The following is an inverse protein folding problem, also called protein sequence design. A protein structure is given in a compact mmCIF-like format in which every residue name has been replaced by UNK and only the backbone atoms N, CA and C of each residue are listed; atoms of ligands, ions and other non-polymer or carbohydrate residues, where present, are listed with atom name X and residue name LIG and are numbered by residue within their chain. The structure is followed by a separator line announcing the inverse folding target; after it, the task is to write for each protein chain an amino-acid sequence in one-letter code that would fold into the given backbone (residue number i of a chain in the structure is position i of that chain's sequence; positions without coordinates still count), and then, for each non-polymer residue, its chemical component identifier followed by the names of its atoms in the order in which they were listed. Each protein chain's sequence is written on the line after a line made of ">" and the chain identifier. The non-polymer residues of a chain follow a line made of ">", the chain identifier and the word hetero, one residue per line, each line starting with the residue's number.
data_IF_250687823088
#
_entry.id   IF_250687823088
#
_cell.length_a   1.000
_cell.length_b   1.000
_cell.length_c   1.000
_cell.angle_alpha   90.00
_cell.angle_beta   90.00
_cell.angle_gamma   90.00
#
_symmetry.space_group_name_H-M   'P 1'
#
loop_
_entity.id
_entity.type
_entity.pdbx_description
1 polymer ?
#
# COMPACT_ATOMS: atom_id res chain seq x y z
N UNK A 1 -2.32 -11.97 -26.72
CA UNK A 1 -0.84 -11.64 -26.53
C UNK A 1 -0.54 -10.34 -25.23
N UNK A 2 -0.40 -10.91 -24.25
CA UNK A 2 0.19 -9.95 -23.22
C UNK A 2 1.27 -8.77 -24.12
N UNK A 3 1.78 -7.75 -24.34
CA UNK A 3 2.65 -7.35 -24.82
C UNK A 3 3.70 -6.46 -23.25
N UNK A 4 4.65 -6.81 -23.47
CA UNK A 4 5.53 -6.60 -22.03
C UNK A 4 5.48 -4.96 -22.30
N UNK A 5 4.69 -4.61 -21.33
CA UNK A 5 4.31 -3.04 -20.64
C UNK A 5 5.55 -2.54 -20.03
N UNK A 6 7.03 -3.12 -19.91
CA UNK A 6 7.92 -2.65 -18.91
C UNK A 6 8.26 -1.03 -19.94
N UNK A 7 8.57 0.04 -19.02
CA UNK A 7 8.90 1.35 -19.37
C UNK A 7 10.67 0.87 -19.05
N UNK A 8 11.42 1.45 -20.17
CA UNK A 8 12.93 1.55 -19.87
C UNK A 8 13.69 2.36 -19.07
N UNK A 9 12.58 3.25 -18.81
CA UNK A 9 13.23 4.66 -17.97
C UNK A 9 11.99 4.53 -16.75
N UNK A 10 11.39 3.53 -16.24
CA UNK A 10 11.13 3.20 -14.68
C UNK A 10 12.77 2.41 -14.38
N UNK A 11 13.16 2.87 -13.55
CA UNK A 11 14.49 2.29 -12.63
C UNK A 11 14.37 1.37 -11.16
N UNK A 12 12.96 1.98 -10.74
CA UNK A 12 12.45 1.47 -9.53
C UNK A 12 11.11 1.50 -9.35
N UNK A 13 10.55 0.40 -8.13
CA UNK A 13 8.92 0.94 -8.41
C UNK A 13 8.48 0.67 -6.95
N UNK A 14 7.50 1.79 -5.95
CA UNK A 14 7.04 1.51 -4.76
C UNK A 14 5.69 0.99 -4.60
N UNK A 15 5.10 0.05 -4.32
CA UNK A 15 3.70 0.10 -4.70
C UNK A 15 3.19 0.25 -3.03
N UNK A 16 2.13 0.78 -2.81
CA UNK A 16 1.42 1.62 -1.52
C UNK A 16 0.44 0.44 -1.22
N UNK A 17 0.10 -0.68 -0.56
CA UNK A 17 -0.75 -1.59 -0.48
C UNK A 17 -1.72 -1.81 -1.44
N UNK A 18 -0.92 -2.64 -2.56
CA UNK A 18 -1.97 -2.70 -3.79
C UNK A 18 -2.62 -4.12 -3.39
N UNK A 19 -3.87 -3.51 -3.92
CA UNK A 19 -5.20 -4.45 -3.84
C UNK A 19 -4.74 -5.79 -5.37
N UNK A 20 -5.54 -6.40 -5.38
CA UNK A 20 -6.03 -7.33 -6.30
C UNK A 20 -4.69 -7.95 -6.92
N UNK A 21 -4.09 -8.94 -6.24
CA UNK A 21 -3.19 -9.35 -6.82
C UNK A 21 -3.02 -10.47 -7.42
N UNK A 22 -4.56 -11.07 -7.15
CA UNK A 22 -5.34 -12.71 -8.04
C UNK A 22 -5.42 -11.95 -9.31
N UNK A 23 -5.54 -10.66 -9.41
CA UNK A 23 -5.51 -9.92 -11.07
C UNK A 23 -4.50 -9.81 -11.97
N UNK A 24 -3.19 -10.12 -11.29
CA UNK A 24 -2.00 -10.13 -12.62
C UNK A 24 -1.64 -11.58 -12.86
N UNK A 25 -1.12 -11.52 -13.69
CA UNK A 25 -0.03 -13.20 -14.70
C UNK A 25 0.73 -12.91 -13.92
N UNK A 26 1.06 -14.61 -13.56
CA UNK A 26 1.91 -14.95 -12.68
C UNK A 26 3.34 -15.15 -13.46
N UNK A 27 3.12 -15.21 -14.85
CA UNK A 27 4.56 -15.44 -15.79
C UNK A 27 5.43 -13.72 -16.18
N UNK A 28 4.35 -12.85 -15.94
CA UNK A 28 4.63 -11.51 -15.72
C UNK A 28 4.97 -10.69 -14.30
N UNK A 29 4.98 -11.43 -13.47
CA UNK A 29 4.96 -11.04 -11.89
C UNK A 29 6.79 -11.77 -11.91
N UNK A 30 6.54 -12.88 -12.30
CA UNK A 30 7.97 -13.95 -12.49
C UNK A 30 9.16 -13.15 -13.02
N UNK A 31 8.42 -12.17 -14.08
CA UNK A 31 9.57 -11.51 -15.23
C UNK A 31 10.26 -10.27 -14.52
N UNK A 32 9.50 -9.76 -13.44
CA UNK A 32 9.83 -8.21 -12.60
C UNK A 32 11.64 -8.25 -12.22
N UNK A 33 12.24 -7.86 -13.01
CA UNK A 33 13.64 -7.68 -12.82
C UNK A 33 14.18 -6.28 -12.01
N UNK A 34 13.12 -5.65 -12.22
CA UNK A 34 13.39 -4.07 -11.07
C UNK A 34 12.87 -4.44 -10.03
N UNK A 35 14.24 -3.71 -9.16
CA UNK A 35 13.86 -3.41 -7.62
C UNK A 35 12.05 -2.61 -7.22
N UNK A 36 11.65 -3.65 -6.56
CA UNK A 36 10.38 -3.36 -6.58
C UNK A 36 10.05 -3.54 -4.66
N UNK A 37 9.38 -2.32 -3.86
CA UNK A 37 9.44 -2.44 -2.76
C UNK A 37 7.66 -2.43 -2.29
N UNK A 38 7.35 -3.02 -2.00
CA UNK A 38 5.60 -3.11 -1.58
C UNK A 38 5.63 -3.06 0.05
N UNK A 39 5.12 -1.75 -0.05
CA UNK A 39 4.42 -1.43 2.02
C UNK A 39 3.47 -1.73 1.94
N UNK A 40 2.84 -3.29 2.62
CA UNK A 40 1.31 -2.88 3.23
C UNK A 40 0.74 -2.77 4.27
N UNK A 41 -0.17 -2.02 4.32
CA UNK A 41 -1.14 -2.01 5.84
C UNK A 41 -0.88 -2.75 6.94
N UNK A 42 -0.68 -3.12 7.95
CA UNK A 42 -0.85 -3.86 9.26
C UNK A 42 -2.24 -3.86 9.79
N UNK A 43 -3.08 -3.09 9.83
CA UNK A 43 -4.27 -2.98 10.74
C UNK A 43 -5.12 -3.15 9.19
N UNK A 44 -6.71 -3.67 9.96
CA UNK A 44 -7.43 -4.07 8.57
C UNK A 44 -8.22 -2.76 8.23
N UNK A 45 -8.77 -2.91 7.12
CA UNK A 45 -9.75 -1.12 7.00
C UNK A 45 -11.28 -1.56 7.78
N UNK A 46 -11.34 -0.74 8.52
CA UNK A 46 -12.88 -0.86 9.37
C UNK A 46 -13.84 -1.03 8.49
N UNK A 47 -14.52 -1.91 7.78
CA UNK A 47 -15.56 -1.90 6.85
C UNK A 47 -17.01 -0.94 7.44
N UNK A 48 -16.89 -0.17 6.15
CA UNK A 48 -18.06 0.51 5.58
C UNK A 48 -19.73 0.10 6.75
N UNK A 49 -20.03 0.98 7.71
CA UNK A 49 -20.86 0.06 8.81
C UNK A 49 -22.21 0.12 7.55
N UNK A 50 -22.88 -0.91 7.73
CA UNK A 50 -23.88 -1.57 6.83
C UNK A 50 -23.47 -2.56 5.67
N UNK A 51 -22.22 -2.44 5.14
CA UNK A 51 -21.76 -3.17 4.62
C UNK A 51 -21.15 -4.11 5.27
N UNK A 52 -21.69 -6.01 4.69
CA UNK A 52 -21.02 -7.28 5.32
C UNK A 52 -19.19 -7.02 5.00
N UNK A 53 -18.57 -7.07 5.97
CA UNK A 53 -16.95 -7.78 5.78
C UNK A 53 -16.96 -8.12 4.58
N UNK A 54 -16.46 -7.07 3.26
CA UNK A 54 -15.70 -7.78 2.36
C UNK A 54 -14.61 -8.55 2.97
N UNK A 55 -14.89 -9.95 3.09
CA UNK A 55 -13.45 -10.57 3.19
C UNK A 55 -12.05 -10.02 2.63
N UNK A 56 -11.70 -9.18 2.86
CA UNK A 56 -10.77 -8.45 2.79
C UNK A 56 -9.28 -9.13 3.10
N UNK A 57 -8.67 -10.03 2.59
CA UNK A 57 -7.66 -11.09 2.54
C UNK A 57 -6.71 -9.74 2.35
N UNK A 58 -6.56 -8.53 2.73
CA UNK A 58 -6.15 -7.37 2.93
C UNK A 58 -4.50 -7.26 3.31
N UNK A 59 -4.40 -8.18 4.14
CA UNK A 59 -3.07 -8.95 4.95
C UNK A 59 -2.39 -9.29 4.14
N UNK A 60 -3.10 -10.60 3.16
CA UNK A 60 -2.20 -10.70 1.97
C UNK A 60 -2.01 -10.61 0.86
N UNK A 61 -2.93 -9.63 0.39
CA UNK A 61 -2.72 -9.05 -0.95
C UNK A 61 -1.55 -8.64 -1.45
N UNK A 62 -0.69 -7.96 -0.92
CA UNK A 62 0.30 -7.81 -0.88
C UNK A 62 1.83 -8.34 -0.66
N UNK A 63 1.38 -9.65 0.81
CA UNK A 63 2.22 -10.34 0.82
C UNK A 63 2.39 -11.67 -0.27
N UNK A 64 1.07 -12.20 -0.91
CA UNK A 64 0.84 -12.90 -2.03
C UNK A 64 1.23 -12.31 -3.52
N UNK A 65 1.52 -11.06 -4.00
CA UNK A 65 2.15 -10.31 -4.76
C UNK A 65 3.60 -10.10 -4.94
N UNK A 66 3.89 -10.10 -3.42
CA UNK A 66 5.81 -10.48 -3.26
C UNK A 66 6.44 -11.69 -3.68
N UNK A 67 5.16 -12.63 -3.09
CA UNK A 67 5.48 -14.17 -3.31
C UNK A 67 5.66 -14.81 -4.55
N UNK A 68 5.00 -14.07 -5.45
CA UNK A 68 4.23 -14.40 -7.01
C UNK A 68 5.58 -13.35 -7.71
N UNK A 69 6.74 -12.82 -6.75
CA UNK A 69 7.44 -11.77 -7.63
C UNK A 69 9.23 -12.73 -7.56
N UNK A 70 10.21 -12.52 -8.00
CA UNK A 70 11.69 -12.74 -7.75
C UNK A 70 12.07 -12.50 -6.43
N UNK A 71 12.42 -12.85 -5.48
CA UNK A 71 12.85 -12.71 -4.02
C UNK A 71 14.27 -11.32 -3.84
N UNK A 72 14.70 -11.97 -5.09
CA UNK A 72 15.93 -10.95 -5.44
C UNK A 72 15.62 -9.69 -5.72
N UNK A 73 14.15 -9.19 -6.53
CA UNK A 73 13.67 -8.17 -6.56
C UNK A 73 12.80 -7.28 -6.31
N UNK A 74 12.23 -8.21 -5.38
CA UNK A 74 11.00 -7.50 -4.53
C UNK A 74 11.27 -7.78 -2.99
N UNK A 75 10.68 -6.88 -2.35
CA UNK A 75 11.10 -6.67 -0.64
C UNK A 75 9.71 -5.98 -0.39
N UNK A 76 9.13 -6.70 0.59
CA UNK A 76 7.90 -6.34 1.65
C UNK A 76 8.29 -5.92 2.73
N UNK A 77 7.65 -4.15 3.13
CA UNK A 77 7.22 -3.80 4.22
C UNK A 77 5.82 -3.72 4.93
N UNK A 78 5.15 -4.04 6.03
CA UNK A 78 4.61 -3.70 6.54
C UNK A 78 4.33 -2.72 7.86
N UNK A 79 3.25 -1.47 7.70
CA UNK A 79 3.48 -0.49 8.90
C UNK A 79 2.23 -0.72 9.65
N UNK A 80 2.51 -1.62 11.33
CA UNK A 80 1.32 -1.83 11.54
C UNK A 80 0.21 -0.99 11.97
N UNK A 81 0.86 -0.05 12.11
CA UNK A 81 -0.42 1.07 12.32
C UNK A 81 -1.46 1.72 11.43
N UNK A 82 -1.06 1.00 9.89
CA UNK A 82 -1.94 1.71 9.05
C UNK A 82 -2.58 1.11 8.52
N UNK A 83 -4.00 1.20 8.11
CA UNK A 83 -5.04 0.91 7.34
C UNK A 83 -4.63 1.43 5.87
N UNK A 84 -5.56 0.72 5.26
CA UNK A 84 -5.09 0.71 3.74
C UNK A 84 -5.33 2.10 3.09
N UNK A 85 -6.11 2.95 3.55
CA UNK A 85 -6.64 4.68 3.50
C UNK A 85 -5.42 5.33 4.14
N UNK A 86 -4.35 4.82 4.70
CA UNK A 86 -3.88 5.38 5.58
C UNK A 86 -2.44 5.84 4.64
N UNK A 87 -2.36 5.77 3.41
CA UNK A 87 -1.40 5.92 2.09
C UNK A 87 -2.31 7.27 1.47
N UNK A 88 -3.52 7.43 1.75
CA UNK A 88 -3.95 8.97 1.32
C UNK A 88 -3.59 9.93 2.08
N UNK A 89 -4.08 11.13 1.21
CA UNK A 89 -3.38 12.52 1.85
C UNK A 89 -4.08 12.59 2.84
N UNK A 90 -4.02 12.89 4.29
CA UNK A 90 -4.53 13.57 5.21
C UNK A 90 -5.63 14.08 5.01
N UNK A 91 -7.08 14.22 5.63
CA UNK A 91 -8.51 14.46 5.86
C UNK A 91 -7.85 15.93 6.33
N UNK A 92 -9.17 16.85 5.67
CA UNK A 92 -9.34 17.92 6.59
C UNK A 92 -10.15 18.08 7.79
N UNK A 93 -10.24 18.87 8.40
CA UNK A 93 -10.77 18.47 10.01
C UNK A 93 -12.50 18.56 8.63
N UNK A 94 -13.40 17.73 9.54
CA UNK A 94 -14.56 17.97 9.53
C UNK A 94 -14.57 16.83 8.25
N UNK A 95 -13.94 16.50 7.58
CA UNK A 95 -14.00 15.62 6.34
C UNK A 95 -14.77 14.34 7.02
N UNK A 96 -15.02 13.78 7.27
CA UNK A 96 -15.40 12.48 7.62
C UNK A 96 -17.01 12.55 7.56
N UNK A 97 -17.63 13.61 7.98
CA UNK A 97 -18.81 14.27 8.25
C UNK A 97 -19.71 14.31 6.44
N UNK A 98 -18.73 14.76 5.55
CA UNK A 98 -18.86 14.84 4.12
C UNK A 98 -18.84 13.65 3.46
N UNK A 99 -17.81 12.61 3.93
CA UNK A 99 -17.61 11.45 3.21
C UNK A 99 -18.74 10.40 3.82
N UNK A 100 -19.51 10.84 5.15
CA UNK A 100 -20.79 9.81 5.31
C UNK A 100 -20.58 8.46 5.37
N UNK A 101 -21.18 7.45 4.75
CA UNK A 101 -20.56 6.05 5.08
C UNK A 101 -19.27 5.93 4.43
N UNK A 102 -18.49 6.65 3.43
CA UNK A 102 -16.88 6.61 3.66
C UNK A 102 -16.33 6.84 4.21
N UNK A 103 -16.74 7.06 5.60
CA UNK A 103 -15.65 8.69 6.61
C UNK A 103 -14.58 7.21 7.09
N UNK A 104 -14.17 6.00 6.78
CA UNK A 104 -13.38 5.18 6.85
C UNK A 104 -11.99 5.64 6.17
N UNK A 105 -12.20 6.29 4.75
CA UNK A 105 -11.14 7.07 4.23
C UNK A 105 -10.12 7.91 5.52
N UNK A 106 -10.68 8.32 6.39
CA UNK A 106 -9.99 9.15 7.03
C UNK A 106 -9.76 8.56 8.44
N UNK A 107 -10.22 7.64 8.47
CA UNK A 107 -9.83 6.66 9.67
C UNK A 107 -8.24 5.89 9.38
N UNK A 108 -7.58 5.80 10.65
CA UNK A 108 -6.13 5.09 11.28
C UNK A 108 -6.61 3.97 11.78
N UNK A 109 -5.21 3.50 12.54
CA UNK A 109 -5.39 2.33 13.62
C UNK A 109 -6.04 2.70 14.62
N UNK A 110 -5.71 3.39 15.18
CA UNK A 110 -6.26 5.02 16.08
C UNK A 110 -7.22 4.95 16.01
N UNK A 111 -8.84 5.27 16.86
CA UNK A 111 -10.03 5.17 16.72
C UNK A 111 -9.90 7.11 17.38
N UNK A 112 -11.25 7.72 16.54
CA UNK A 112 -10.95 9.30 17.30
C UNK A 112 -9.61 10.32 16.94
N UNK A 113 -9.98 11.34 18.08
CA UNK A 113 -9.61 12.87 17.08
C UNK A 113 -7.77 12.32 17.30
N UNK A 114 -7.05 11.37 17.42
CA UNK A 114 -5.72 11.26 17.08
C UNK A 114 -5.47 10.87 15.87
N UNK A 115 -6.53 10.22 15.08
CA UNK A 115 -6.32 9.21 13.47
C UNK A 115 -5.19 10.94 12.57
N UNK A 116 -5.29 11.94 12.98
CA UNK A 116 -4.51 13.01 11.98
C UNK A 116 -3.22 12.80 12.50
N UNK A 117 -2.96 12.68 14.10
CA UNK A 117 -1.54 12.65 14.14
C UNK A 117 -0.89 11.23 13.64
N UNK A 118 -1.35 10.01 13.91
CA UNK A 118 -1.26 8.72 13.52
C UNK A 118 -1.22 8.75 11.92
N UNK A 119 -2.21 9.63 11.22
CA UNK A 119 -1.43 9.46 9.57
C UNK A 119 0.19 10.33 9.41
N UNK A 120 0.11 11.37 10.27
CA UNK A 120 1.47 12.41 9.70
C UNK A 120 2.49 11.15 10.40
N UNK A 121 2.75 10.97 11.28
CA UNK A 121 3.61 9.31 11.76
C UNK A 121 3.68 8.37 10.71
N UNK A 122 2.65 7.89 10.37
CA UNK A 122 2.64 6.87 9.03
C UNK A 122 3.18 7.35 7.84
N UNK A 123 2.93 8.67 7.22
CA UNK A 123 3.88 9.17 6.20
C UNK A 123 4.65 9.37 6.25
N UNK A 124 5.53 9.81 7.83
CA UNK A 124 7.14 10.12 7.61
C UNK A 124 7.77 8.92 7.95
N UNK A 125 6.76 7.61 8.53
CA UNK A 125 8.04 6.61 8.31
C UNK A 125 7.56 5.74 6.99
N UNK A 126 6.38 5.78 6.15
CA UNK A 126 6.55 5.68 4.75
C UNK A 126 7.56 6.04 3.65
N UNK A 127 7.86 7.72 4.20
CA UNK A 127 8.35 8.12 3.32
C UNK A 127 10.10 7.94 3.99
N UNK A 128 10.21 7.91 5.34
CA UNK A 128 11.96 7.49 5.10
C UNK A 128 12.20 5.91 4.19
N UNK A 129 11.31 5.15 4.34
CA UNK A 129 11.58 3.96 4.06
C UNK A 129 11.52 4.18 2.35
N UNK A 130 10.62 4.62 1.77
CA UNK A 130 10.81 4.85 0.03
C UNK A 130 12.09 5.52 0.24
N UNK A 131 12.02 6.58 0.38
CA UNK A 131 13.49 7.63 0.21
C UNK A 131 14.72 6.78 0.60
N UNK A 132 14.77 5.97 1.42
CA UNK A 132 15.71 4.29 2.12
C UNK A 132 16.27 3.91 0.66
N UNK A 133 14.80 3.00 0.34
CA UNK A 133 15.10 2.44 -0.87
C UNK A 133 15.26 2.78 -2.28
N UNK A 134 14.93 4.23 -2.56
CA UNK A 134 15.52 4.75 -3.58
C UNK A 134 16.49 5.31 -4.16
N UNK A 135 17.19 5.53 -3.16
CA UNK A 135 18.39 6.10 -2.60
C UNK A 135 19.25 4.74 -2.66
N UNK A 136 19.19 3.38 -2.57
CA UNK A 136 20.12 1.88 -2.76
C UNK A 136 19.69 1.35 -4.22
N UNK A 137 18.65 1.83 -4.72
CA UNK A 137 17.99 1.47 -5.87
C UNK A 137 18.03 2.61 -6.92
N UNK A 138 18.03 3.23 -7.36
CA UNK A 138 18.59 4.18 -8.40
C UNK A 138 19.72 3.99 -8.68
N UNK A 139 20.06 4.20 -10.41
CA UNK A 139 21.21 4.80 -10.42
C UNK A 139 21.95 5.94 -9.98
N UNK A 140 23.23 5.78 -9.84
CA UNK A 140 24.16 7.40 -9.25
C UNK A 140 24.04 8.24 -10.89
#
# INVERSE_FOLDING_TARGET
>A
LAHATRDPRIAAVVALDPGMTRGFDLASLGAITLPTLVIAAGTATPLLAGHKPLPLPDLNESRDLVAAMPPATARLSTIPTATHFSFMPACKPGAARYLGGEAVICADASPGDNAMADRVAIHAQVSAEISRFLAASLPR
#
